data_IF_479792003254
#
_entry.id   IF_479792003254
#
_cell.length_a   1.000
_cell.length_b   1.000
_cell.length_c   1.000
_cell.angle_alpha   90.00
_cell.angle_beta   90.00
_cell.angle_gamma   90.00
#
_symmetry.space_group_name_H-M   'P 1'
#
loop_
_entity.id
_entity.type
_entity.pdbx_description
1 polymer ?
#
# COMPACT_ATOMS: atom_id res chain seq x y z
N UNK A 1 9.10 -31.07 -8.46
CA UNK A 1 8.86 -29.87 -8.88
C UNK A 1 10.61 -28.95 -8.86
N UNK A 2 10.54 -28.65 -9.96
CA UNK A 2 12.35 -28.48 -9.79
C UNK A 2 12.06 -26.61 -9.29
N UNK A 3 12.81 -27.00 -7.99
CA UNK A 3 12.77 -25.56 -7.27
C UNK A 3 14.41 -24.87 -7.31
N UNK A 4 14.39 -23.29 -7.26
CA UNK A 4 15.54 -22.46 -7.51
C UNK A 4 15.66 -21.68 -6.89
N UNK A 5 16.90 -21.20 -6.21
CA UNK A 5 17.12 -20.00 -5.35
C UNK A 5 17.06 -18.64 -6.64
N UNK A 6 16.40 -17.87 -5.85
CA UNK A 6 16.13 -16.51 -7.09
C UNK A 6 17.08 -15.32 -7.13
N UNK A 7 17.37 -15.95 -5.95
CA UNK A 7 18.66 -14.60 -5.31
C UNK A 7 19.20 -15.64 -4.36
N UNK A 8 20.54 -15.48 -4.08
CA UNK A 8 21.54 -15.85 -3.74
C UNK A 8 22.45 -14.87 -2.83
N UNK A 9 22.18 -13.65 -3.34
CA UNK A 9 22.94 -12.50 -2.30
C UNK A 9 21.78 -11.77 -1.63
N UNK A 10 20.64 -11.82 -1.52
CA UNK A 10 19.82 -12.16 -0.80
C UNK A 10 18.38 -11.32 -0.61
N UNK A 11 17.25 -12.14 -0.69
CA UNK A 11 15.60 -11.29 -0.16
C UNK A 11 15.79 -11.56 1.25
N UNK A 12 14.79 -10.49 1.79
CA UNK A 12 14.60 -10.12 3.52
C UNK A 12 13.20 -9.57 2.98
N UNK A 13 12.79 -10.55 4.17
CA UNK A 13 11.26 -10.66 4.29
C UNK A 13 10.85 -9.48 5.57
N UNK A 14 9.67 -8.80 5.56
CA UNK A 14 9.72 -8.12 6.68
C UNK A 14 8.01 -8.08 6.83
N UNK A 15 7.26 -8.02 8.24
CA UNK A 15 6.41 -8.17 8.44
C UNK A 15 5.76 -6.28 8.28
N UNK A 16 4.78 -6.30 7.40
CA UNK A 16 4.53 -4.69 6.71
C UNK A 16 3.83 -4.69 7.98
N UNK A 17 2.69 -4.65 8.87
CA UNK A 17 2.73 -4.45 9.81
C UNK A 17 3.33 -3.42 10.48
N UNK A 18 4.05 -4.62 11.24
CA UNK A 18 5.09 -4.12 12.43
C UNK A 18 6.01 -2.90 11.54
N UNK A 19 6.61 -2.86 10.45
CA UNK A 19 7.48 -2.18 9.62
C UNK A 19 6.84 -0.48 9.72
N UNK A 20 5.33 -0.65 9.35
CA UNK A 20 4.80 0.48 9.10
C UNK A 20 4.60 1.43 10.22
N UNK A 21 4.03 0.73 11.40
CA UNK A 21 3.98 0.96 12.70
C UNK A 21 5.40 1.62 13.24
N UNK A 22 6.36 0.88 13.18
CA UNK A 22 7.65 1.45 13.78
C UNK A 22 8.42 2.84 13.09
N UNK A 23 7.92 3.02 11.46
CA UNK A 23 8.44 3.81 11.06
C UNK A 23 7.35 5.35 11.40
N UNK A 24 6.29 4.92 11.57
CA UNK A 24 5.42 5.81 12.06
C UNK A 24 5.66 6.05 13.91
N UNK A 25 5.98 5.42 14.39
CA UNK A 25 6.24 5.69 15.74
C UNK A 25 7.42 6.48 15.76
N UNK A 26 8.30 6.39 14.94
CA UNK A 26 9.83 7.12 14.38
C UNK A 26 9.49 8.48 13.83
N UNK A 27 8.69 8.62 13.20
CA UNK A 27 8.27 9.86 12.68
C UNK A 27 7.48 10.53 13.27
N UNK A 28 6.51 10.14 14.73
CA UNK A 28 6.13 11.11 15.51
C UNK A 28 7.11 11.42 16.49
N UNK A 29 8.03 10.28 16.88
CA UNK A 29 9.09 10.64 17.80
C UNK A 29 10.35 11.93 17.82
N UNK A 30 10.09 11.95 16.32
CA UNK A 30 10.78 13.07 15.91
C UNK A 30 9.78 14.49 15.37
N UNK A 31 8.75 14.50 16.03
CA UNK A 31 7.77 15.71 15.77
C UNK A 31 6.55 15.89 14.81
N UNK A 32 6.47 14.87 14.10
CA UNK A 32 5.64 14.27 12.81
C UNK A 32 3.91 14.24 13.94
N UNK A 33 2.57 14.89 13.47
CA UNK A 33 1.59 14.41 13.87
C UNK A 33 0.75 13.44 12.83
N UNK A 34 0.41 12.50 13.87
CA UNK A 34 -0.87 11.82 13.14
C UNK A 34 -2.40 12.02 13.19
N UNK A 35 -3.14 12.48 11.98
CA UNK A 35 -4.27 12.19 12.00
C UNK A 35 -5.01 11.54 11.61
N UNK A 36 -5.97 10.87 12.00
CA UNK A 36 -6.81 9.81 11.41
C UNK A 36 -8.39 10.62 10.94
N UNK A 37 -8.71 10.13 9.43
CA UNK A 37 -9.76 10.96 8.85
C UNK A 37 -9.54 10.82 7.32
N UNK A 38 -10.86 11.21 6.25
CA UNK A 38 -11.05 11.19 4.80
C UNK A 38 -10.32 11.93 4.27
N UNK A 39 -9.54 12.29 3.61
CA UNK A 39 -8.90 13.43 2.60
C UNK A 39 -9.78 13.20 1.94
N UNK A 40 -11.05 14.36 2.03
CA UNK A 40 -11.56 14.83 0.32
C UNK A 40 -11.33 15.64 -0.70
N UNK A 41 -10.05 16.45 -0.55
CA UNK A 41 -9.43 17.65 -1.23
C UNK A 41 -8.47 18.34 -0.62
N UNK A 42 -7.82 19.08 -1.90
CA UNK A 42 -6.64 20.49 -1.08
C UNK A 42 -7.13 21.63 -1.47
N UNK A 43 -7.11 22.61 -0.66
CA UNK A 43 -7.33 23.65 -0.58
C UNK A 43 -6.08 24.65 -1.56
N UNK A 44 -6.28 25.33 -2.71
CA UNK A 44 -5.81 26.12 -3.50
C UNK A 44 -6.14 27.57 -3.16
N UNK A 45 -5.02 28.22 -2.77
CA UNK A 45 -4.89 30.01 -3.17
C UNK A 45 -4.05 30.52 -4.60
N UNK A 46 -4.68 31.38 -5.74
CA UNK A 46 -3.34 32.20 -6.51
C UNK A 46 -1.98 32.17 -5.39
N UNK A 47 -1.21 31.94 -6.57
CA UNK A 47 0.00 31.96 -6.38
C UNK A 47 0.62 33.47 -6.76
N UNK A 48 1.55 33.98 -6.66
CA UNK A 48 2.06 35.57 -7.15
C UNK A 48 2.51 34.74 -8.47
N UNK A 49 2.98 33.74 -8.75
CA UNK A 49 3.79 33.62 -10.08
C UNK A 49 2.42 33.11 -11.14
N UNK A 50 0.93 33.23 -10.79
CA UNK A 50 -0.14 33.01 -11.20
C UNK A 50 -0.09 31.33 -11.37
N UNK A 51 0.22 30.73 -10.56
CA UNK A 51 -0.18 29.23 -10.56
C UNK A 51 -0.96 28.93 -9.43
N UNK A 52 -1.54 28.05 -9.31
CA UNK A 52 -2.38 27.78 -8.00
C UNK A 52 -1.19 27.14 -6.58
N UNK A 53 -1.37 27.68 -5.65
CA UNK A 53 -0.55 27.30 -4.52
C UNK A 53 -1.30 26.43 -3.62
N UNK A 54 -1.18 25.10 -2.96
CA UNK A 54 -1.85 24.45 -2.09
C UNK A 54 -2.03 25.12 -0.67
N UNK A 55 -2.91 25.40 0.18
CA UNK A 55 -2.90 26.03 1.09
C UNK A 55 -3.07 25.10 2.37
N UNK A 56 -4.07 23.68 1.80
CA UNK A 56 -3.98 23.03 3.07
C UNK A 56 -4.60 21.49 2.23
N UNK A 57 -5.36 20.62 3.21
CA UNK A 57 -5.56 19.63 2.78
C UNK A 57 -6.89 19.43 3.72
N UNK A 58 -7.70 19.11 3.01
CA UNK A 58 -9.76 18.86 3.42
C UNK A 58 -9.59 17.55 4.15
N UNK A 59 -9.95 17.24 5.53
CA UNK A 59 -9.75 16.50 6.45
C UNK A 59 -11.41 15.94 7.01
N UNK A 60 -12.45 15.45 6.86
CA UNK A 60 -13.48 15.03 7.09
C UNK A 60 -14.46 16.69 7.14
N UNK A 61 -13.95 17.29 6.72
CA UNK A 61 -14.50 18.54 6.09
C UNK A 61 -14.07 19.79 6.48
N UNK A 62 -12.83 19.35 7.12
CA UNK A 62 -11.90 20.59 8.21
C UNK A 62 -10.60 20.67 7.33
N UNK A 63 -10.15 21.83 7.03
CA UNK A 63 -8.78 22.13 6.36
C UNK A 63 -7.71 21.82 7.46
N UNK A 64 -6.79 21.31 7.20
CA UNK A 64 -5.41 21.08 7.57
C UNK A 64 -4.28 21.88 6.96
N UNK A 65 -3.81 22.60 7.27
CA UNK A 65 -3.09 23.89 6.54
C UNK A 65 -1.65 23.21 6.47
N UNK A 66 -1.25 23.40 5.08
CA UNK A 66 -0.52 22.79 4.70
C UNK A 66 0.37 23.86 3.48
N UNK A 67 1.64 24.02 3.69
CA UNK A 67 2.10 24.69 2.64
C UNK A 67 2.37 23.53 0.99
N UNK A 68 2.97 22.72 1.45
CA UNK A 68 3.36 21.29 0.45
C UNK A 68 2.49 20.09 0.81
N UNK A 69 2.45 19.15 0.35
CA UNK A 69 1.55 18.19 0.16
C UNK A 69 2.14 17.26 -0.73
N UNK A 70 2.51 15.91 0.11
CA UNK A 70 2.65 14.33 -0.45
C UNK A 70 1.53 13.29 -0.67
N UNK A 71 0.78 13.17 -1.74
CA UNK A 71 -0.23 12.35 -1.91
C UNK A 71 0.60 10.45 -1.82
N UNK A 72 0.12 10.15 -0.66
CA UNK A 72 0.84 8.55 -1.10
C UNK A 72 -0.67 7.81 -0.29
N UNK A 73 -1.36 7.83 -1.40
CA UNK A 73 -2.83 7.36 -1.44
C UNK A 73 -3.11 5.85 -2.23
N UNK A 74 -2.02 5.16 -2.70
CA UNK A 74 -1.85 4.00 -2.98
C UNK A 74 -2.83 3.80 -4.47
N UNK A 75 -3.86 2.56 -4.24
CA UNK A 75 -5.09 2.54 -5.00
C UNK A 75 -6.04 3.64 -5.34
N UNK A 76 -6.18 4.65 -4.08
CA UNK A 76 -6.79 5.50 -4.00
C UNK A 76 -5.98 7.38 -4.58
N UNK A 77 -5.09 6.78 -5.57
CA UNK A 77 -4.26 8.15 -5.94
C UNK A 77 -5.06 8.71 -7.28
N UNK A 78 -5.69 7.82 -7.66
CA UNK A 78 -7.24 8.36 -8.71
C UNK A 78 -8.10 9.46 -7.98
N UNK A 79 -8.62 9.50 -6.96
CA UNK A 79 -9.27 10.87 -6.05
C UNK A 79 -8.65 11.85 -6.78
N UNK A 80 -7.51 12.18 -6.94
CA UNK A 80 -6.41 12.97 -6.81
C UNK A 80 -6.27 13.96 -8.00
N UNK A 81 -7.16 13.20 -9.44
CA UNK A 81 -7.62 13.41 -10.83
C UNK A 81 -8.41 14.65 -10.13
N UNK A 82 -9.58 14.61 -9.63
CA UNK A 82 -10.69 15.44 -9.73
C UNK A 82 -10.06 16.89 -8.51
N UNK A 83 -9.21 16.61 -8.01
CA UNK A 83 -8.25 17.68 -6.92
C UNK A 83 -7.57 18.46 -7.64
N UNK A 84 -6.49 17.90 -8.72
CA UNK A 84 -5.62 18.63 -9.45
C UNK A 84 -6.23 18.91 -10.80
N UNK A 85 -7.17 18.36 -10.82
CA UNK A 85 -7.72 18.58 -12.96
C UNK A 85 -6.67 17.35 -13.51
N UNK A 86 -5.71 16.57 -12.85
CA UNK A 86 -4.76 15.93 -13.97
C UNK A 86 -5.43 14.30 -13.86
N UNK A 87 -4.51 13.64 -14.94
CA UNK A 87 -4.85 12.12 -14.79
C UNK A 87 -3.73 11.77 -14.38
N UNK A 88 -4.31 10.45 -13.36
CA UNK A 88 -3.41 9.61 -12.57
C UNK A 88 -3.93 7.90 -13.17
N UNK A 89 -3.27 7.60 -13.87
CA UNK A 89 -3.53 6.18 -14.63
C UNK A 89 -3.23 4.78 -13.36
N UNK A 90 -4.31 4.99 -12.20
CA UNK A 90 -4.68 3.96 -11.14
C UNK A 90 -5.24 2.89 -11.50
N UNK A 91 -5.27 2.40 -10.98
CA UNK A 91 -6.75 0.88 -10.72
C UNK A 91 -6.03 0.27 -9.51
N UNK A 92 -7.41 0.09 -8.89
CA UNK A 92 -7.04 -1.33 -8.36
C UNK A 92 -6.57 -2.68 -7.98
N UNK A 93 -6.43 -3.23 -7.69
CA UNK A 93 -6.62 -5.12 -8.12
C UNK A 93 -7.34 -5.46 -6.49
N UNK A 94 -7.88 -6.07 -6.68
CA UNK A 94 -8.72 -6.79 -5.41
C UNK A 94 -8.10 -8.63 -5.32
N UNK A 95 -7.27 -8.62 -4.24
CA UNK A 95 -6.49 -9.86 -4.37
C UNK A 95 -7.02 -10.39 -2.90
N UNK A 96 -6.36 -11.39 -3.02
CA UNK A 96 -7.11 -12.44 -1.39
C UNK A 96 -5.74 -12.73 -0.62
N UNK A 97 -5.70 -12.96 0.34
CA UNK A 97 -4.62 -13.93 1.02
C UNK A 97 -5.51 -14.78 2.26
N UNK A 98 -4.45 -15.94 2.53
CA UNK A 98 -4.44 -16.82 3.82
C UNK A 98 -3.89 -16.49 4.56
N UNK A 99 -4.37 -16.50 5.85
CA UNK A 99 -2.83 -17.03 7.23
C UNK A 99 -3.64 -17.99 7.87
N UNK A 100 -2.54 -18.91 8.14
CA UNK A 100 -2.52 -20.20 8.91
C UNK A 100 -1.72 -20.31 9.90
N UNK A 101 -1.96 -20.94 10.90
CA UNK A 101 -0.73 -21.07 12.21
C UNK A 101 -1.08 -22.81 12.46
N UNK A 102 0.52 -22.76 11.87
CA UNK A 102 1.45 -24.51 11.48
C UNK A 102 1.71 -24.77 13.35
N UNK A 103 1.29 -25.76 13.79
CA UNK A 103 1.99 -26.19 14.74
C UNK A 103 3.52 -26.66 15.09
N UNK A 104 3.77 -26.81 13.41
CA UNK A 104 5.02 -27.57 13.25
C UNK A 104 5.76 -26.51 13.24
N UNK A 105 7.63 -26.35 13.41
CA UNK A 105 8.45 -25.30 12.75
C UNK A 105 8.08 -25.05 11.38
N UNK A 106 8.27 -24.01 10.39
CA UNK A 106 8.59 -23.97 8.83
C UNK A 106 10.13 -22.77 8.97
N UNK A 107 10.26 -23.45 7.62
CA UNK A 107 11.74 -22.69 7.34
C UNK A 107 11.71 -21.30 6.90
N UNK A 108 12.13 -20.54 7.19
CA UNK A 108 12.19 -19.05 6.59
C UNK A 108 12.18 -18.88 5.49
N UNK A 109 11.43 -19.80 4.37
CA UNK A 109 11.84 -19.65 3.28
C UNK A 109 10.65 -19.46 2.12
N UNK A 110 10.93 -18.03 1.70
CA UNK A 110 9.77 -17.16 0.92
C UNK A 110 9.45 -18.02 -0.43
N UNK A 111 8.72 -18.68 -0.88
CA UNK A 111 8.26 -19.54 -2.35
C UNK A 111 7.41 -18.59 -2.78
N UNK A 112 7.86 -18.28 -4.16
CA UNK A 112 7.21 -17.70 -5.66
C UNK A 112 7.52 -18.91 -6.49
N UNK A 113 5.81 -19.31 -6.46
CA UNK A 113 5.41 -20.01 -7.24
C UNK A 113 5.09 -20.17 -9.02
N UNK A 114 5.65 -20.65 -9.82
CA UNK A 114 5.30 -20.56 -11.24
C UNK A 114 3.65 -19.96 -11.31
N UNK A 115 3.37 -19.17 -12.42
CA UNK A 115 1.96 -19.67 -12.75
C UNK A 115 0.97 -21.06 -13.44
N UNK A 116 0.06 -21.40 -12.51
CA UNK A 116 -0.39 -22.46 -12.90
C UNK A 116 -1.45 -21.74 -13.71
N UNK A 117 -1.93 -22.19 -14.78
CA UNK A 117 -2.58 -21.94 -15.94
C UNK A 117 -4.12 -22.60 -15.72
N UNK A 118 -4.42 -23.98 -14.78
CA UNK A 118 -5.44 -24.09 -14.69
C UNK A 118 -6.81 -23.21 -13.70
N UNK A 119 -5.73 -21.97 -13.20
CA UNK A 119 -6.60 -21.07 -12.15
C UNK A 119 -5.92 -19.94 -12.57
N UNK A 120 -5.06 -19.47 -13.40
CA UNK A 120 -4.22 -18.35 -13.84
C UNK A 120 -3.93 -17.48 -12.60
N UNK A 121 -3.14 -18.41 -12.01
CA UNK A 121 -2.82 -18.18 -10.11
C UNK A 121 -1.04 -18.42 -10.10
N UNK A 122 -0.68 -17.58 -9.35
CA UNK A 122 0.80 -17.75 -9.02
C UNK A 122 0.97 -17.67 -7.81
N UNK A 123 1.06 -18.82 -6.81
CA UNK A 123 1.10 -18.79 -5.65
C UNK A 123 2.46 -18.43 -4.95
N UNK A 124 2.18 -17.94 -3.60
CA UNK A 124 3.50 -17.29 -2.64
C UNK A 124 3.11 -17.43 -1.46
N UNK A 125 4.16 -17.85 -1.34
CA UNK A 125 3.48 -18.73 0.67
C UNK A 125 4.86 -17.47 1.33
N UNK A 126 5.09 -17.21 2.30
CA UNK A 126 5.81 -16.77 3.73
C UNK A 126 5.70 -16.74 4.84
N UNK A 127 5.93 -17.85 5.31
CA UNK A 127 7.05 -18.30 6.53
C UNK A 127 7.01 -16.81 7.17
N UNK A 128 6.31 -16.83 8.80
CA UNK A 128 7.01 -15.90 9.65
C UNK A 128 7.02 -16.52 10.61
N UNK A 129 8.26 -15.97 11.75
CA UNK A 129 9.05 -16.11 12.85
C UNK A 129 7.98 -16.28 14.10
N UNK A 130 6.64 -15.46 13.59
CA UNK A 130 5.18 -15.90 14.54
C UNK A 130 4.67 -17.62 14.61
N UNK A 131 5.41 -18.40 13.68
CA UNK A 131 4.77 -19.66 13.20
C UNK A 131 3.41 -19.43 12.34
N UNK A 132 3.43 -18.41 11.73
CA UNK A 132 2.13 -18.10 11.05
C UNK A 132 2.74 -18.28 9.58
N UNK A 133 2.11 -18.81 8.27
CA UNK A 133 2.26 -18.83 7.09
C UNK A 133 1.55 -17.46 6.66
N UNK A 134 1.65 -16.81 5.46
CA UNK A 134 0.72 -15.87 4.83
C UNK A 134 0.58 -16.65 3.26
N UNK A 135 -0.01 -16.86 2.86
CA UNK A 135 -0.32 -17.12 1.35
C UNK A 135 -0.95 -16.20 0.45
N UNK A 136 -0.28 -15.34 -0.73
CA UNK A 136 -1.25 -14.66 -1.86
C UNK A 136 -1.21 -14.80 -2.89
N UNK A 137 -1.57 -13.93 -3.84
CA UNK A 137 -1.33 -14.54 -5.11
C UNK A 137 -2.46 -15.00 -5.97
N UNK A 138 -3.81 -15.73 -5.01
CA UNK A 138 -4.66 -16.53 -5.46
C UNK A 138 -5.66 -16.11 -6.49
N UNK A 139 -5.53 -16.61 -7.54
CA UNK A 139 -5.72 -15.99 -9.23
C UNK A 139 -7.61 -15.46 -8.67
N UNK A 140 -7.60 -15.01 -10.18
CA UNK A 140 -9.22 -14.32 -10.37
C UNK A 140 -9.53 -12.67 -9.83
N UNK A 141 -8.09 -12.15 -9.52
CA UNK A 141 -8.15 -10.68 -9.04
C UNK A 141 -8.71 -9.79 -9.63
N UNK A 142 -9.79 -9.00 -9.19
CA UNK A 142 -10.90 -7.88 -10.09
C UNK A 142 -10.03 -6.88 -10.33
N UNK A 143 -9.70 -6.16 -11.41
CA UNK A 143 -9.72 -4.77 -11.29
C UNK A 143 -10.72 -4.28 -10.99
N UNK A 144 -10.31 -3.16 -10.00
CA UNK A 144 -11.62 -2.03 -9.02
C UNK A 144 -11.45 -0.72 -9.09
N UNK A 145 -11.72 0.15 -10.19
CA UNK A 145 -11.15 1.48 -10.07
C UNK A 145 -11.77 2.26 -9.05
N UNK A 146 -11.19 3.20 -8.84
CA UNK A 146 -11.22 3.95 -7.35
C UNK A 146 -12.99 4.68 -7.74
N UNK A 147 -13.92 4.48 -6.65
CA UNK A 147 -15.22 4.64 -6.57
C UNK A 147 -15.38 6.30 -6.18
N UNK A 148 -16.17 7.18 -6.30
CA UNK A 148 -16.67 8.83 -5.68
C UNK A 148 -15.95 8.42 -4.34
N UNK A 149 -15.99 9.50 -3.53
CA UNK A 149 -16.07 9.98 -2.11
C UNK A 149 -17.10 10.07 -1.89
#
# INVERSE_FOLDING_TARGET
>A
ANSRMMDPDGGAQVAPRELCTKLMEAAVSRGAEVRTGTAEGVDTEPGADGLDQVTGVIVDGETVPADKVCLCLGPWAALAEDWFGLSVPMTGIKSTSIVFKSDEPVEPFALFCGEDPRFGTHLEVYPRNTGEVYMCGIGGAQKVDAGPL
#
